data_IF_856601228223
#
_entry.id   IF_856601228223
#
_cell.length_a   1.000
_cell.length_b   1.000
_cell.length_c   1.000
_cell.angle_alpha   90.00
_cell.angle_beta   90.00
_cell.angle_gamma   90.00
#
_symmetry.space_group_name_H-M   'P 1'
#
loop_
_entity.id
_entity.type
_entity.pdbx_description
1 polymer ?
#
# COMPACT_ATOMS: atom_id res chain seq x y z
N UNK A 1 33.08 -8.06 -0.69
CA UNK A 1 31.69 -7.95 -0.57
C UNK A 1 30.58 -7.44 -1.34
N UNK A 2 30.30 -7.69 -3.12
CA UNK A 2 29.51 -7.01 -3.69
C UNK A 2 27.99 -6.86 -2.75
N UNK A 3 27.95 -6.01 -2.15
CA UNK A 3 26.61 -5.31 -1.29
C UNK A 3 25.74 -5.14 -1.94
N UNK A 4 24.34 -5.58 -1.74
CA UNK A 4 23.22 -5.76 -2.37
C UNK A 4 22.98 -3.84 -2.44
N UNK A 5 23.82 -2.85 -3.19
CA UNK A 5 23.45 -1.44 -2.84
C UNK A 5 21.93 -1.03 -3.35
N UNK A 6 20.95 -1.46 -2.81
CA UNK A 6 19.45 -0.66 -3.17
C UNK A 6 19.37 0.77 -2.01
N UNK A 7 18.77 1.60 -2.43
CA UNK A 7 18.80 2.61 -1.70
C UNK A 7 17.70 2.08 -0.97
N UNK A 8 17.14 2.35 0.39
CA UNK A 8 16.27 2.55 1.52
C UNK A 8 15.41 3.06 0.80
N UNK A 9 14.73 4.02 -0.05
CA UNK A 9 13.80 5.05 -0.29
C UNK A 9 13.37 3.78 -1.22
N UNK A 10 14.28 3.02 -2.66
CA UNK A 10 13.64 1.97 -3.52
C UNK A 10 12.80 0.78 -2.87
N UNK A 11 13.57 -0.07 -1.94
CA UNK A 11 12.78 -0.62 -1.39
C UNK A 11 11.34 -0.28 -0.65
N UNK A 12 11.88 1.00 0.59
CA UNK A 12 10.19 1.56 0.73
C UNK A 12 9.42 1.65 -0.34
N UNK A 13 9.60 2.05 -1.28
CA UNK A 13 8.63 2.13 -2.66
C UNK A 13 8.11 0.90 -2.89
N UNK A 14 8.82 -0.48 -3.10
CA UNK A 14 8.40 -1.73 -3.09
C UNK A 14 7.66 -2.32 -1.82
N UNK A 15 7.91 -2.16 -0.80
CA UNK A 15 7.22 -2.77 0.18
C UNK A 15 5.51 -2.11 0.28
N UNK A 16 5.48 -0.95 -0.37
CA UNK A 16 4.21 0.06 -0.40
C UNK A 16 3.26 -0.58 -1.71
N UNK A 17 3.93 -1.11 -2.95
CA UNK A 17 4.29 -0.89 -3.97
C UNK A 17 2.90 -2.81 -3.40
N UNK A 18 3.72 -3.52 -2.87
CA UNK A 18 3.05 -4.94 -2.43
C UNK A 18 2.27 -5.16 -1.48
N UNK A 19 2.24 -4.21 -0.88
CA UNK A 19 0.89 -3.58 0.21
C UNK A 19 -0.07 -3.28 -0.83
N UNK A 20 0.12 -2.41 -1.59
CA UNK A 20 -1.03 -2.11 -1.75
C UNK A 20 -2.20 -2.86 -3.34
N UNK A 21 -0.82 -3.95 -3.93
CA UNK A 21 -1.31 -5.29 -4.27
C UNK A 21 -2.07 -6.28 -3.14
N UNK A 22 -1.69 -6.10 -2.41
CA UNK A 22 -2.67 -6.96 -1.16
C UNK A 22 -4.15 -6.53 -0.99
N UNK A 23 -3.85 -5.16 -0.82
CA UNK A 23 -4.99 -4.42 -0.54
C UNK A 23 -6.04 -4.65 -1.80
N UNK A 24 -5.33 -4.78 -3.00
CA UNK A 24 -6.57 -4.80 -4.38
C UNK A 24 -6.93 -5.91 -4.21
N UNK A 25 -6.28 -7.17 -3.80
CA UNK A 25 -6.91 -8.42 -3.75
C UNK A 25 -8.02 -8.64 -2.73
N UNK A 26 -7.49 -7.77 -1.28
CA UNK A 26 -8.69 -7.48 -0.70
C UNK A 26 -9.57 -6.68 -0.61
N UNK A 27 -9.57 -6.03 -1.16
CA UNK A 27 -10.87 -5.33 -1.99
C UNK A 27 -11.35 -6.18 -3.17
N UNK A 28 -11.22 -6.53 -3.88
CA UNK A 28 -11.75 -7.54 -5.24
C UNK A 28 -12.47 -8.70 -4.14
N UNK A 29 -11.84 -9.42 -3.64
CA UNK A 29 -12.53 -9.98 -2.72
C UNK A 29 -13.55 -9.91 -1.26
N UNK A 30 -13.74 -8.34 -0.95
CA UNK A 30 -14.01 -8.28 -0.27
C UNK A 30 -15.55 -7.15 -1.48
N UNK A 31 -15.41 -6.75 -2.17
CA UNK A 31 -16.30 -6.21 -2.83
C UNK A 31 -17.30 -7.32 -3.59
N UNK A 32 -17.13 -8.79 -4.03
CA UNK A 32 -17.03 -9.66 -4.31
C UNK A 32 -18.66 -10.05 -3.53
N UNK A 33 -17.84 -10.27 -2.26
CA UNK A 33 -19.31 -10.49 -1.34
C UNK A 33 -19.76 -9.56 -0.60
N UNK A 34 -19.21 -8.61 -0.71
CA UNK A 34 -20.71 -7.19 -0.48
C UNK A 34 -20.98 -6.73 -0.99
N UNK A 35 -21.03 -6.31 -2.73
CA UNK A 35 -21.24 -5.79 -3.50
C UNK A 35 -22.17 -6.72 -4.44
N UNK A 36 -21.41 -7.53 -5.06
CA UNK A 36 -21.86 -8.21 -6.08
C UNK A 36 -22.48 -9.50 -5.30
N UNK A 37 -22.03 -10.23 -4.56
CA UNK A 37 -23.57 -11.53 -4.03
C UNK A 37 -24.28 -10.78 -2.69
N UNK A 38 -23.98 -9.73 -2.09
CA UNK A 38 -24.70 -9.07 -0.91
C UNK A 38 -24.91 -9.95 -0.13
N UNK A 39 -23.90 -11.13 0.48
CA UNK A 39 -23.59 -12.08 1.42
C UNK A 39 -22.39 -11.30 2.02
N UNK A 40 -21.90 -10.69 3.36
CA UNK A 40 -20.91 -10.86 3.72
C UNK A 40 -20.54 -12.14 4.28
N UNK A 41 -21.74 -12.71 4.90
CA UNK A 41 -21.25 -14.21 5.17
C UNK A 41 -20.33 -15.12 4.73
N UNK A 42 -20.41 -14.65 3.21
CA UNK A 42 -19.20 -15.45 2.57
C UNK A 42 -18.09 -15.60 2.49
N UNK A 43 -17.18 -14.11 3.01
CA UNK A 43 -16.19 -13.88 3.54
C UNK A 43 -15.82 -14.53 5.23
N UNK A 44 -17.08 -15.62 5.58
CA UNK A 44 -16.64 -16.55 6.77
C UNK A 44 -16.97 -18.11 6.00
N UNK A 45 -17.79 -18.08 5.75
CA UNK A 45 -18.28 -19.38 5.16
C UNK A 45 -17.61 -19.76 3.91
N UNK A 46 -17.14 -19.45 2.95
CA UNK A 46 -16.15 -19.64 2.04
C UNK A 46 -15.06 -19.49 2.03
N UNK A 47 -14.72 -20.91 2.54
CA UNK A 47 -12.94 -21.20 2.38
C UNK A 47 -12.03 -20.22 1.80
N UNK A 48 -12.20 -20.26 0.53
CA UNK A 48 -11.32 -19.78 -0.26
C UNK A 48 -11.28 -17.91 -0.10
N UNK A 49 -12.24 -17.60 -0.30
CA UNK A 49 -13.00 -16.32 0.06
C UNK A 49 -12.03 -15.49 1.51
N UNK A 50 -12.69 -16.54 2.24
CA UNK A 50 -12.22 -16.32 3.73
C UNK A 50 -10.53 -16.28 4.03
N UNK A 51 -9.96 -17.25 3.37
CA UNK A 51 -8.03 -17.46 3.73
C UNK A 51 -7.23 -15.94 3.06
N UNK A 52 -8.39 -15.83 1.32
CA UNK A 52 -7.62 -14.67 0.49
C UNK A 52 -7.44 -13.37 1.14
N UNK A 53 -8.82 -12.92 1.68
CA UNK A 53 -9.20 -12.22 2.26
C UNK A 53 -8.71 -11.72 3.36
N UNK A 54 -8.45 -12.72 4.31
CA UNK A 54 -7.88 -12.51 5.74
C UNK A 54 -6.36 -12.86 4.94
N UNK A 55 -5.48 -13.24 4.60
CA UNK A 55 -4.29 -13.18 4.08
C UNK A 55 -3.73 -12.08 3.77
N UNK A 56 -4.19 -11.69 2.24
CA UNK A 56 -3.67 -10.56 1.54
C UNK A 56 -4.33 -9.33 2.71
N UNK A 57 -5.50 -8.99 3.42
CA UNK A 57 -5.64 -8.11 4.36
C UNK A 57 -4.34 -8.18 5.50
N UNK A 58 -4.01 -9.28 6.28
CA UNK A 58 -2.43 -9.57 7.18
C UNK A 58 -1.62 -8.85 6.15
N UNK A 59 -1.42 -9.13 5.08
CA UNK A 59 0.01 -8.61 4.77
C UNK A 59 -0.15 -7.77 4.55
N UNK A 60 -1.13 -6.76 3.63
CA UNK A 60 -0.73 -5.02 3.77
C UNK A 60 -0.73 -4.90 4.80
N UNK A 61 -1.68 -5.13 6.08
CA UNK A 61 -1.45 -4.47 7.50
C UNK A 61 -0.04 -4.62 7.90
N UNK A 62 0.63 -6.04 7.58
CA UNK A 62 1.75 -5.80 8.30
C UNK A 62 3.25 -4.91 7.14
N UNK A 63 2.47 -4.90 6.09
CA UNK A 63 3.65 -4.04 4.65
C UNK A 63 3.34 -2.58 5.02
N UNK A 64 2.23 -2.28 5.49
CA UNK A 64 1.80 -0.82 6.11
C UNK A 64 2.79 -0.51 7.17
N UNK A 65 2.73 -1.03 7.92
CA UNK A 65 3.54 -1.16 9.67
C UNK A 65 4.88 -1.45 9.77
N UNK A 66 5.31 -1.94 8.76
CA UNK A 66 6.51 -2.16 8.26
C UNK A 66 7.20 -0.37 7.63
N UNK A 67 6.13 -0.14 6.48
CA UNK A 67 6.93 1.22 6.02
C UNK A 67 6.48 2.70 6.92
N UNK A 68 5.59 1.96 7.85
CA UNK A 68 5.18 3.37 8.79
C UNK A 68 6.20 3.44 10.00
N UNK A 69 7.35 1.89 9.96
CA UNK A 69 7.90 2.47 11.26
C UNK A 69 9.21 2.97 10.25
N UNK A 70 9.96 2.77 9.13
CA UNK A 70 10.54 3.04 8.27
C UNK A 70 10.85 4.66 7.78
N UNK A 71 9.46 4.96 7.65
CA UNK A 71 9.19 6.40 7.81
C UNK A 71 8.95 7.02 8.79
N UNK A 72 8.38 6.53 10.28
CA UNK A 72 8.90 7.18 11.53
C UNK A 72 10.17 7.65 11.92
N UNK A 73 11.18 6.29 11.61
CA UNK A 73 12.64 6.53 11.72
C UNK A 73 13.39 7.58 10.95
N UNK A 74 12.88 7.77 9.99
CA UNK A 74 13.38 8.65 9.02
C UNK A 74 13.08 9.85 9.23
N UNK A 75 11.76 10.28 9.76
CA UNK A 75 11.38 11.33 10.20
C UNK A 75 11.72 11.86 11.22
N UNK A 76 12.42 11.25 12.42
CA UNK A 76 13.39 11.11 13.93
C UNK A 76 14.29 11.51 13.23
N UNK A 77 14.46 11.00 12.42
CA UNK A 77 16.28 10.85 11.78
C UNK A 77 16.38 11.85 11.19
N UNK A 78 15.84 13.07 10.54
CA UNK A 78 15.58 14.60 9.93
C UNK A 78 15.85 15.21 10.61
N UNK A 79 14.83 15.35 11.56
CA UNK A 79 14.32 16.06 13.18
C UNK A 79 15.55 16.48 13.85
N UNK A 80 15.77 15.40 14.37
CA UNK A 80 16.69 15.07 15.75
C UNK A 80 18.42 15.26 15.18
N UNK A 81 18.97 14.33 14.09
CA UNK A 81 19.89 13.76 13.86
C UNK A 81 20.74 14.62 12.81
N UNK A 82 19.89 15.35 12.20
CA UNK A 82 20.53 15.94 10.74
C UNK A 82 20.91 14.87 9.79
N UNK A 83 20.39 13.76 9.81
CA UNK A 83 21.05 12.51 9.04
C UNK A 83 20.30 12.46 7.37
N UNK A 84 19.63 13.40 7.67
CA UNK A 84 18.55 13.63 6.30
C UNK A 84 17.88 15.06 5.97
N UNK A 85 18.18 15.64 5.32
CA UNK A 85 17.04 16.79 5.04
C UNK A 85 16.39 16.78 5.01
N UNK A 86 15.61 17.47 5.83
CA UNK A 86 14.13 17.62 6.70
C UNK A 86 13.86 19.03 5.64
N UNK A 87 13.04 18.46 4.31
CA UNK A 87 12.37 19.10 2.96
C UNK A 87 11.21 19.62 3.17
N UNK A 88 10.74 20.67 4.06
CA UNK A 88 9.49 20.91 4.08
C UNK A 88 9.05 21.88 3.08
N UNK A 89 9.78 22.36 2.59
CA UNK A 89 9.68 23.34 0.73
C UNK A 89 8.90 22.31 -0.21
N UNK A 90 10.01 20.61 -0.08
CA UNK A 90 9.98 19.97 -1.38
C UNK A 90 8.81 20.06 -1.71
N UNK A 91 7.45 19.46 -2.75
CA UNK A 91 6.33 19.33 -3.45
C UNK A 91 6.34 17.35 -3.17
N UNK A 92 7.53 17.26 -3.53
CA UNK A 92 7.61 15.69 -3.82
C UNK A 92 7.64 15.10 -1.83
N UNK A 93 8.00 15.74 -1.12
CA UNK A 93 8.32 15.79 0.43
C UNK A 93 6.53 15.46 0.79
N UNK A 94 5.70 16.87 0.59
CA UNK A 94 4.49 17.52 1.35
C UNK A 94 3.43 16.33 0.84
N UNK A 95 3.48 16.22 -0.87
CA UNK A 95 2.25 15.17 -1.49
C UNK A 95 2.51 13.43 -1.00
N UNK A 96 3.92 13.38 -0.35
CA UNK A 96 3.72 12.14 0.39
C UNK A 96 3.67 11.86 1.72
N UNK A 97 4.33 12.82 2.31
CA UNK A 97 4.44 12.94 3.96
C UNK A 97 3.13 13.09 4.56
N UNK A 98 2.20 14.33 4.48
CA UNK A 98 1.16 15.04 5.21
C UNK A 98 0.19 14.28 4.98
N UNK A 99 -0.40 13.31 3.85
CA UNK A 99 -1.28 13.01 3.28
C UNK A 99 -1.19 11.35 4.38
N UNK A 100 0.20 10.96 4.31
CA UNK A 100 0.26 9.89 5.19
C UNK A 100 0.15 9.62 6.46
N UNK A 101 -0.21 10.48 7.04
CA UNK A 101 -0.35 10.96 8.96
C UNK A 101 -1.95 10.87 8.40
N UNK A 102 -3.29 11.14 7.95
CA UNK A 102 -4.42 11.15 7.92
C UNK A 102 -4.53 9.28 7.27
N UNK A 103 -3.95 9.08 6.29
CA UNK A 103 -3.60 7.46 5.53
C UNK A 103 -3.64 6.58 7.04
N UNK A 104 -2.36 6.80 8.10
CA UNK A 104 -2.28 5.89 9.15
C UNK A 104 -2.91 6.06 9.77
N UNK A 105 -3.90 7.12 10.24
CA UNK A 105 -5.23 7.06 11.14
C UNK A 105 -6.04 6.05 10.95
N UNK A 106 -6.25 5.71 9.17
CA UNK A 106 -7.23 5.15 8.82
C UNK A 106 -6.74 3.64 8.87
N UNK A 107 -5.78 3.03 8.58
CA UNK A 107 -5.01 1.91 8.94
C UNK A 107 -5.03 1.47 9.98
N UNK A 108 -4.47 2.60 11.00
CA UNK A 108 -4.49 2.23 12.32
C UNK A 108 -6.03 1.70 13.08
N UNK A 109 -6.73 2.46 13.15
CA UNK A 109 -8.46 2.23 13.36
C UNK A 109 -9.01 0.97 12.30
N UNK A 110 -8.79 0.67 11.47
CA UNK A 110 -8.91 -0.34 10.91
C UNK A 110 -8.74 -1.63 11.26
N UNK A 111 -7.15 -1.60 11.24
CA UNK A 111 -6.43 -2.52 12.66
C UNK A 111 -6.86 -2.48 13.97
N UNK A 112 -7.12 -1.86 14.53
CA UNK A 112 -7.60 -1.74 16.24
C UNK A 112 -8.99 -2.28 16.16
N UNK A 113 -9.98 -2.03 14.93
CA UNK A 113 -11.38 -2.54 14.86
C UNK A 113 -10.79 -4.26 14.28
N UNK A 114 -10.64 -4.35 13.67
CA UNK A 114 -10.36 -5.93 13.03
C UNK A 114 -9.95 -6.78 13.95
N UNK A 115 -8.80 -6.42 15.15
CA UNK A 115 -8.37 -7.50 16.13
C UNK A 115 -9.03 -7.07 17.62
N UNK A 116 -9.55 -5.55 17.89
CA UNK A 116 -10.04 -5.60 19.52
C UNK A 116 -11.69 -5.53 19.04
N UNK A 117 -12.21 -5.01 18.12
CA UNK A 117 -13.60 -4.62 17.95
C UNK A 117 -14.09 -5.39 17.10
N UNK A 118 -13.61 -6.72 16.90
CA UNK A 118 -15.01 -7.41 15.60
C UNK A 118 -15.89 -7.20 15.33
N UNK A 119 -17.22 -6.72 16.13
CA UNK A 119 -18.46 -6.91 15.72
C UNK A 119 -18.91 -5.22 15.14
N UNK A 120 -18.02 -3.84 15.46
CA UNK A 120 -17.97 -2.78 15.20
C UNK A 120 -17.68 -2.62 13.73
N UNK A 121 -16.24 -3.69 13.05
CA UNK A 121 -15.93 -3.81 11.45
C UNK A 121 -17.06 -4.40 10.87
N UNK A 122 -18.46 -4.96 11.21
CA UNK A 122 -19.11 -5.69 10.46
C UNK A 122 -20.17 -4.62 10.23
N UNK A 123 -20.03 -3.56 11.36
CA UNK A 123 -21.21 -1.97 11.21
C UNK A 123 -20.52 -1.17 10.09
N UNK A 124 -19.12 -1.22 10.32
CA UNK A 124 -18.49 -0.11 9.08
C UNK A 124 -17.74 -0.71 8.26
N UNK A 125 -17.98 -1.78 7.24
CA UNK A 125 -17.38 -2.36 6.64
C UNK A 125 -17.20 -1.77 5.04
N UNK A 126 -18.71 -1.10 4.61
CA UNK A 126 -18.81 -0.95 3.67
C UNK A 126 -17.91 0.41 3.13
N UNK A 127 -18.08 1.60 4.66
CA UNK A 127 -17.04 2.74 4.04
C UNK A 127 -15.48 2.47 4.72
N UNK A 128 -15.42 1.76 5.42
CA UNK A 128 -14.00 1.50 5.68
C UNK A 128 -13.44 0.60 5.43
N UNK A 129 -13.96 -0.33 4.53
CA UNK A 129 -12.85 -1.23 3.07
C UNK A 129 -12.77 -0.77 2.17
N UNK A 130 -13.77 0.49 2.00
CA UNK A 130 -13.35 1.50 0.33
C UNK A 130 -12.42 2.43 1.28
N UNK A 131 -12.27 3.25 2.14
CA UNK A 131 -11.56 3.81 3.05
C UNK A 131 -10.14 3.44 2.96
N UNK A 132 -9.98 1.88 3.57
CA UNK A 132 -8.68 1.52 3.35
C UNK A 132 -7.83 1.30 2.41
N UNK A 133 -9.19 0.91 1.17
CA UNK A 133 -8.13 0.48 -0.18
C UNK A 133 -7.94 1.86 -0.89
N UNK A 134 -8.48 3.11 -0.88
CA UNK A 134 -8.21 4.28 -1.02
C UNK A 134 -7.00 4.59 -0.78
N UNK A 135 -7.16 4.71 0.48
CA UNK A 135 -5.65 5.02 1.54
C UNK A 135 -4.67 4.40 0.97
N UNK A 136 -4.37 3.15 0.76
CA UNK A 136 -4.19 2.09 0.43
C UNK A 136 -3.50 2.60 -1.46
N UNK A 137 -4.27 2.68 -2.27
CA UNK A 137 -4.34 3.64 -3.41
C UNK A 137 -3.02 4.71 -3.64
N UNK A 138 -3.79 6.15 -2.48
CA UNK A 138 -2.86 6.73 -2.53
C UNK A 138 -1.38 6.87 -1.88
N UNK A 139 -1.38 6.15 -1.10
CA UNK A 139 0.04 5.99 -0.16
C UNK A 139 0.80 5.21 -1.62
N UNK A 140 0.52 4.33 -2.34
CA UNK A 140 1.36 3.77 -3.22
C UNK A 140 1.94 4.69 -4.66
N UNK A 141 0.69 5.76 -4.69
CA UNK A 141 0.82 6.45 -5.91
C UNK A 141 1.53 7.74 -5.48
N UNK A 142 1.64 8.36 -4.62
CA UNK A 142 2.28 9.29 -4.14
C UNK A 142 3.69 9.06 -3.40
N UNK A 143 3.86 7.66 -3.21
CA UNK A 143 4.78 7.28 -2.76
C UNK A 143 5.85 6.76 -4.19
N UNK A 144 5.42 6.48 -5.30
CA UNK A 144 5.91 6.00 -6.07
C UNK A 144 6.60 7.52 -7.21
N UNK A 145 5.28 8.45 -7.04
CA UNK A 145 5.93 9.83 -7.58
C UNK A 145 6.83 10.45 -6.73
N UNK A 146 6.92 10.53 -5.54
CA UNK A 146 7.71 11.02 -4.70
C UNK A 146 9.42 10.14 -4.64
N UNK A 147 9.35 9.41 -5.03
CA UNK A 147 10.62 8.34 -5.59
C UNK A 147 11.17 9.36 -6.64
N UNK A 148 10.29 8.73 -7.87
CA UNK A 148 10.77 8.57 -9.12
C UNK A 148 11.09 10.41 -9.35
N UNK A 149 10.33 11.09 -8.88
CA UNK A 149 10.79 12.81 -9.07
C UNK A 149 12.21 13.21 -8.48
N UNK A 150 12.47 12.16 -7.22
CA UNK A 150 13.90 12.45 -6.47
C UNK A 150 14.67 11.71 -7.26
N UNK A 151 14.67 10.85 -8.50
CA UNK A 151 15.57 10.22 -9.07
C UNK A 151 16.05 11.08 -10.16
N UNK A 152 15.09 12.04 -10.64
CA UNK A 152 15.60 13.21 -11.92
C UNK A 152 16.65 14.55 -11.17
N UNK A 153 17.78 14.58 -12.56
CA UNK A 153 18.46 15.30 -11.58
C UNK A 153 18.41 17.02 -12.18
N UNK A 154 17.34 16.41 -13.44
CA UNK A 154 17.07 18.29 -13.74
C UNK A 154 15.88 18.86 -13.19
N UNK A 155 15.12 17.76 -11.99
CA UNK A 155 13.91 18.77 -11.69
C UNK A 155 14.53 18.99 -9.74
N UNK A 156 15.26 18.19 -9.40
CA UNK A 156 16.03 18.36 -8.39
C UNK A 156 17.24 19.28 -8.58
N UNK A 157 16.84 20.76 -8.30
CA UNK A 157 18.01 21.95 -8.67
C UNK A 157 18.79 21.40 -7.50
N UNK A 158 20.31 20.72 -8.28
CA UNK A 158 21.31 20.02 -7.17
C UNK A 158 21.30 19.09 -7.01
N UNK A 159 21.43 18.16 -7.72
CA UNK A 159 21.99 16.39 -7.39
C UNK A 159 20.99 15.64 -7.28
N UNK A 160 20.25 14.68 -8.15
CA UNK A 160 19.37 14.08 -7.85
C UNK A 160 19.86 12.99 -6.60
N UNK A 161 18.68 13.21 -5.69
CA UNK A 161 18.88 12.59 -3.98
C UNK A 161 18.95 11.18 -4.08
N UNK A 162 18.09 10.28 -5.02
CA UNK A 162 18.31 9.23 -5.10
C UNK A 162 19.15 8.30 -6.73
N UNK A 163 19.34 7.38 -6.69
CA UNK A 163 20.20 7.12 -8.02
C UNK A 163 19.05 6.15 -8.47
N UNK A 164 19.22 6.19 -9.80
CA UNK A 164 18.12 5.48 -10.67
C UNK A 164 17.45 4.33 -9.97
N UNK A 165 16.28 4.01 -10.09
CA UNK A 165 15.88 2.18 -10.04
C UNK A 165 16.57 1.12 -10.40
N UNK A 166 16.85 0.24 -9.30
CA UNK A 166 17.51 -0.73 -9.82
C UNK A 166 16.65 -2.22 -10.09
N UNK A 167 15.62 -2.26 -8.95
CA UNK A 167 14.14 -3.03 -9.56
C UNK A 167 13.13 -2.69 -9.82
N UNK A 168 12.75 -1.61 -9.65
CA UNK A 168 11.80 -0.54 -9.70
C UNK A 168 11.83 -0.64 -11.34
N UNK A 169 10.99 -0.46 -12.45
CA UNK A 169 10.93 -0.26 -13.59
C UNK A 169 11.67 1.54 -13.72
N UNK A 170 12.06 1.70 -15.01
CA UNK A 170 12.82 3.21 -15.25
C UNK A 170 11.98 4.23 -15.40
N UNK A 171 12.04 5.47 -15.25
CA UNK A 171 11.16 6.37 -14.62
C UNK A 171 10.30 6.36 -16.36
N UNK A 172 10.31 6.48 -17.51
CA UNK A 172 9.73 6.38 -18.53
C UNK A 172 8.43 5.47 -18.88
N UNK A 173 8.52 4.26 -17.67
CA UNK A 173 7.55 3.33 -17.37
C UNK A 173 6.48 3.59 -16.36
N UNK A 174 6.79 4.68 -15.44
CA UNK A 174 6.19 4.95 -14.57
C UNK A 174 5.11 4.25 -14.04
N UNK A 175 4.20 5.03 -15.30
CA UNK A 175 2.69 4.64 -15.45
C UNK A 175 2.38 3.24 -15.65
N UNK A 176 3.23 2.61 -16.26
CA UNK A 176 2.95 0.85 -16.46
C UNK A 176 3.42 0.76 -14.77
N UNK A 177 4.42 1.18 -13.64
CA UNK A 177 5.11 0.99 -12.28
C UNK A 177 3.66 0.97 -11.37
N UNK A 178 3.00 2.28 -11.78
CA UNK A 178 2.41 2.75 -10.98
C UNK A 178 0.66 1.50 -11.08
N UNK A 179 0.79 1.12 -12.47
CA UNK A 179 -0.68 0.40 -12.46
C UNK A 179 -0.42 -1.31 -12.02
N UNK A 180 0.67 -1.48 -12.50
CA UNK A 180 1.17 -3.01 -12.34
C UNK A 180 0.62 -3.42 -10.52
N UNK A 181 0.50 -2.98 -9.57
CA UNK A 181 -0.51 -3.65 -7.97
C UNK A 181 -1.08 -4.18 -8.44
N UNK A 182 -2.29 -2.88 -9.14
CA UNK A 182 -3.76 -2.87 -9.42
C UNK A 182 -3.86 -3.93 -10.41
N UNK A 183 -3.42 -4.32 -11.39
CA UNK A 183 -3.76 -5.16 -12.69
C UNK A 183 -2.97 -6.75 -12.28
N UNK A 184 -2.24 -6.78 -11.59
CA UNK A 184 -1.69 -7.98 -10.77
C UNK A 184 -2.62 -8.16 -9.85
N UNK A 185 -2.79 -7.74 -8.49
CA UNK A 185 -3.90 -7.43 -7.86
C UNK A 185 -5.52 -7.98 -7.95
N UNK A 186 -6.00 -7.10 -9.15
CA UNK A 186 -7.16 -7.79 -9.83
C UNK A 186 -7.01 -9.03 -10.47
N UNK A 187 -6.13 -9.40 -11.17
CA UNK A 187 -5.96 -10.51 -11.44
C UNK A 187 -6.14 -12.23 -10.90
N UNK A 188 -5.14 -11.60 -9.65
CA UNK A 188 -5.02 -12.71 -8.47
C UNK A 188 -6.77 -12.65 -7.62
N UNK A 189 -7.15 -11.19 -7.57
CA UNK A 189 -8.43 -11.79 -6.89
C UNK A 189 -9.59 -12.19 -8.08
N UNK A 190 -9.69 -11.91 -9.49
CA UNK A 190 -10.67 -12.67 -10.44
C UNK A 190 -10.24 -14.30 -10.01
N UNK A 191 -9.48 -14.55 -10.18
CA UNK A 191 -8.46 -16.19 -10.08
C UNK A 191 -9.23 -16.43 -9.11
N UNK A 192 -9.45 -16.02 -8.18
CA UNK A 192 -9.46 -16.34 -6.20
C UNK A 192 -11.15 -16.25 -6.52
N UNK A 193 -11.68 -15.28 -6.84
CA UNK A 193 -13.61 -15.27 -7.06
C UNK A 193 -13.99 -16.28 -7.69
N UNK A 194 -13.46 -16.66 -8.73
CA UNK A 194 -13.76 -17.47 -9.79
C UNK A 194 -13.78 -18.93 -8.89
N UNK A 195 -12.58 -19.25 -8.78
CA UNK A 195 -12.71 -20.49 -7.58
C UNK A 195 -13.62 -20.95 -6.63
N UNK A 196 -13.80 -19.21 -5.91
CA UNK A 196 -14.91 -19.02 -4.92
C UNK A 196 -16.26 -19.44 -5.13
N UNK A 197 -16.54 -18.88 -6.47
CA UNK A 197 -18.02 -19.40 -6.78
C UNK A 197 -18.39 -20.55 -7.22
N UNK A 198 -17.23 -21.06 -8.25
CA UNK A 198 -17.37 -22.59 -8.39
C UNK A 198 -17.72 -23.63 -7.42
N UNK A 199 -17.26 -23.12 -5.95
CA UNK A 199 -17.67 -24.12 -4.54
C UNK A 199 -18.66 -23.61 -3.99
N UNK A 200 -19.26 -22.46 -4.98
CA UNK A 200 -20.71 -21.65 -3.92
C UNK A 200 -21.56 -22.83 -4.80
N UNK A 201 -21.80 -22.67 -6.11
CA UNK A 201 -22.59 -23.60 -6.59
C UNK A 201 -22.59 -25.21 -6.72
#
# INVERSE_FOLDING_TARGET
>A
MAGLTYSIAEFNTIITMLGCLCATVQAATGAYAGYKKKKLSLLKTNDILFRAHRAFGGFATTLYFLGLFAGITGFLGAIFFDVSKFEILDFSFNFHVWPSFAIAVIVIYKTYLSYFRKRLIYKHYNWLGVATFIAWSYNWVSSAFSYYLRTIPFVVAVDAQHPPPTYLLPIELLWLQIILPFLIGAILGYIIIRKADQREK
#
